data_IF_158477285973
#
_entry.id   IF_158477285973
#
_cell.length_a   1.000
_cell.length_b   1.000
_cell.length_c   1.000
_cell.angle_alpha   90.00
_cell.angle_beta   90.00
_cell.angle_gamma   90.00
#
_symmetry.space_group_name_H-M   'P 1'
#
loop_
_entity.id
_entity.type
_entity.pdbx_description
1 polymer ?
#
# COMPACT_ATOMS: atom_id res chain seq x y z
N UNK A 1 19.91 -22.68 66.52
CA UNK A 1 19.32 -22.78 65.23
C UNK A 1 19.47 -23.81 64.01
N UNK A 2 18.59 -24.67 63.88
CA UNK A 2 18.46 -25.44 63.21
C UNK A 2 18.55 -25.00 61.79
N UNK A 3 19.63 -25.05 61.08
CA UNK A 3 19.39 -24.65 59.40
C UNK A 3 19.49 -26.12 58.74
N UNK A 4 18.52 -26.67 57.86
CA UNK A 4 18.10 -27.54 56.78
C UNK A 4 18.65 -27.24 55.92
N UNK A 5 19.25 -28.38 55.36
CA UNK A 5 19.86 -28.30 53.83
C UNK A 5 18.48 -28.38 53.24
N UNK A 6 18.29 -26.98 52.43
CA UNK A 6 17.21 -28.04 51.13
C UNK A 6 18.21 -27.78 49.75
N UNK A 7 18.60 -28.71 49.19
CA UNK A 7 19.04 -28.91 47.83
C UNK A 7 18.04 -28.80 47.15
N UNK A 8 17.76 -27.99 45.81
CA UNK A 8 16.96 -27.57 44.84
C UNK A 8 17.92 -27.80 43.69
N UNK A 9 18.34 -29.08 42.71
CA UNK A 9 18.54 -28.69 41.93
C UNK A 9 17.56 -29.02 40.62
N UNK A 10 17.77 -27.64 40.22
CA UNK A 10 17.44 -27.00 39.01
C UNK A 10 18.38 -26.67 38.28
N UNK A 11 18.43 -27.85 37.27
CA UNK A 11 19.09 -28.08 36.10
C UNK A 11 18.59 -27.62 34.88
N UNK A 12 18.26 -25.88 34.66
CA UNK A 12 17.38 -25.45 33.58
C UNK A 12 19.06 -24.58 32.93
N UNK A 13 19.10 -24.97 31.66
CA UNK A 13 19.73 -23.76 30.62
C UNK A 13 19.83 -22.76 30.32
N UNK A 14 20.44 -22.11 30.40
CA UNK A 14 20.00 -20.08 30.21
C UNK A 14 18.97 -20.10 29.36
N UNK A 15 17.58 -19.96 30.00
CA UNK A 15 17.18 -19.23 29.10
C UNK A 15 17.18 -17.41 29.07
N UNK A 16 18.29 -17.23 28.47
CA UNK A 16 18.06 -15.25 28.18
C UNK A 16 17.11 -14.70 27.51
N UNK A 17 16.05 -13.82 28.14
CA UNK A 17 15.15 -13.19 27.28
C UNK A 17 15.79 -12.42 25.61
N UNK A 18 15.89 -13.15 25.07
CA UNK A 18 15.82 -11.92 23.75
C UNK A 18 14.60 -12.25 23.38
N UNK A 19 13.61 -10.99 23.65
CA UNK A 19 12.55 -10.41 22.72
C UNK A 19 13.02 -10.05 21.63
N UNK A 20 12.66 -11.38 20.93
CA UNK A 20 13.20 -10.65 18.84
C UNK A 20 11.74 -10.93 18.88
N UNK A 21 11.44 -9.53 18.76
CA UNK A 21 10.05 -9.20 17.76
C UNK A 21 10.73 -9.37 16.69
N UNK A 22 10.42 -9.97 15.57
CA UNK A 22 10.72 -9.92 13.83
C UNK A 22 10.50 -8.62 13.64
N UNK A 23 11.62 -8.30 13.30
CA UNK A 23 11.67 -7.08 12.26
C UNK A 23 11.55 -7.66 11.11
N UNK A 24 10.70 -7.17 10.67
CA UNK A 24 10.02 -7.31 9.56
C UNK A 24 10.72 -6.46 8.62
N UNK A 25 12.42 -6.54 8.52
CA UNK A 25 13.02 -5.76 7.18
C UNK A 25 12.26 -5.94 5.95
N UNK A 26 10.69 -5.65 5.54
CA UNK A 26 10.85 -5.56 4.28
C UNK A 26 11.13 -4.06 3.48
N UNK A 27 12.48 -4.10 3.61
CA UNK A 27 12.65 -2.84 3.06
C UNK A 27 12.18 -2.71 1.47
N UNK A 28 11.90 -3.31 0.98
CA UNK A 28 11.47 -2.60 -0.49
C UNK A 28 10.46 -2.36 -0.33
N UNK A 29 9.83 -1.17 -0.89
CA UNK A 29 8.56 0.18 -0.91
C UNK A 29 7.68 -0.55 -1.42
N UNK A 30 6.33 -0.75 -0.79
CA UNK A 30 5.63 -1.67 -1.56
C UNK A 30 4.62 -0.16 -1.81
N UNK A 31 4.65 -0.22 -3.20
CA UNK A 31 3.89 0.54 -3.61
C UNK A 31 2.29 -0.30 -4.47
N UNK A 32 1.56 0.18 -3.87
CA UNK A 32 0.14 -0.25 -4.39
C UNK A 32 -0.55 0.32 -5.77
N UNK A 33 -0.92 -0.52 -6.13
CA UNK A 33 -1.77 -0.10 -7.85
C UNK A 33 -3.26 0.20 -7.78
N UNK A 34 -4.22 0.61 -7.79
CA UNK A 34 -5.25 0.48 -7.63
C UNK A 34 -5.99 1.18 -9.31
N UNK A 35 -6.95 0.35 -9.32
CA UNK A 35 -7.38 0.60 -10.91
C UNK A 35 -8.99 0.72 -10.27
N UNK A 36 -9.63 2.22 -10.78
CA UNK A 36 -10.57 2.82 -10.57
C UNK A 36 -11.66 2.88 -11.99
N UNK A 37 -13.15 2.95 -11.95
CA UNK A 37 -13.59 3.61 -13.16
C UNK A 37 -13.98 4.75 -12.22
N UNK A 38 -13.92 6.18 -12.71
CA UNK A 38 -14.87 7.22 -11.72
C UNK A 38 -15.83 8.07 -13.20
N UNK A 39 -16.57 8.47 -12.17
CA UNK A 39 -17.68 9.58 -12.69
C UNK A 39 -17.86 11.06 -12.11
N UNK A 40 -17.77 11.89 -13.12
CA UNK A 40 -17.45 13.29 -12.70
C UNK A 40 -19.81 13.56 -12.59
N UNK A 41 -19.65 14.48 -11.84
CA UNK A 41 -21.25 15.12 -11.45
C UNK A 41 -22.10 15.42 -12.50
N UNK A 42 -22.60 14.65 -12.73
CA UNK A 42 -24.08 14.48 -14.25
C UNK A 42 -23.12 14.18 -15.66
N UNK A 43 -22.28 13.46 -15.28
CA UNK A 43 -21.70 12.47 -16.42
C UNK A 43 -22.41 10.78 -16.54
N UNK A 44 -22.53 10.35 -17.48
CA UNK A 44 -23.19 8.84 -17.77
C UNK A 44 -21.82 8.06 -18.07
N UNK A 45 -20.91 8.63 -18.02
CA UNK A 45 -19.28 8.06 -18.79
C UNK A 45 -18.33 8.03 -17.83
N UNK A 46 -18.02 6.97 -18.03
CA UNK A 46 -16.33 6.74 -16.72
C UNK A 46 -15.37 6.80 -16.86
N UNK A 47 -13.94 7.25 -16.41
CA UNK A 47 -12.56 7.62 -16.74
C UNK A 47 -12.46 6.43 -16.17
N UNK A 48 -11.19 5.65 -16.71
CA UNK A 48 -10.14 4.36 -16.17
C UNK A 48 -9.44 5.54 -15.61
N UNK A 49 -9.07 5.25 -14.03
CA UNK A 49 -8.05 5.95 -13.73
C UNK A 49 -7.06 4.94 -12.99
N UNK A 50 -5.47 4.77 -12.90
CA UNK A 50 -4.65 4.09 -12.38
C UNK A 50 -3.76 5.22 -10.94
N UNK A 51 -4.04 4.79 -10.00
CA UNK A 51 -3.95 5.16 -8.23
C UNK A 51 -2.59 4.50 -8.21
N UNK A 52 -1.73 5.02 -7.98
CA UNK A 52 -0.12 4.43 -7.25
C UNK A 52 0.47 5.31 -6.06
N UNK A 53 0.27 4.59 -4.70
CA UNK A 53 0.15 5.26 -3.34
C UNK A 53 1.11 4.01 -2.80
N UNK A 54 1.61 4.82 -1.92
CA UNK A 54 2.10 4.08 -0.88
C UNK A 54 1.21 4.14 0.24
N UNK A 55 1.50 3.27 0.76
CA UNK A 55 0.46 2.64 2.22
C UNK A 55 1.11 2.00 3.34
N UNK A 56 0.58 2.32 4.43
CA UNK A 56 1.00 1.79 5.83
C UNK A 56 -0.03 0.55 5.67
N UNK A 57 0.84 -0.59 6.89
CA UNK A 57 0.22 -2.00 6.83
C UNK A 57 -1.23 -1.75 7.62
N UNK A 58 -1.32 -0.88 8.28
CA UNK A 58 -2.55 -0.73 9.77
C UNK A 58 -3.79 0.39 8.89
N UNK A 59 -3.55 1.16 7.38
CA UNK A 59 -3.95 2.23 6.62
C UNK A 59 -5.39 0.79 5.44
N UNK A 60 -6.43 1.49 5.98
CA UNK A 60 -7.53 1.02 5.30
C UNK A 60 -7.37 1.80 3.75
N UNK A 61 -6.78 1.07 2.65
CA UNK A 61 -6.17 1.57 1.48
C UNK A 61 -7.67 1.48 0.66
N UNK A 62 -9.07 1.13 0.98
CA UNK A 62 -9.64 1.52 0.40
C UNK A 62 -10.21 3.15 0.47
N UNK A 63 -10.52 2.68 1.67
CA UNK A 63 -11.16 4.28 1.96
C UNK A 63 -9.69 5.51 1.95
N UNK A 64 -8.15 5.39 2.05
CA UNK A 64 -7.34 6.28 1.55
C UNK A 64 -7.74 6.64 -0.13
N UNK A 65 -8.00 5.40 -1.17
CA UNK A 65 -8.16 5.57 -2.24
C UNK A 65 -9.62 6.76 -2.51
N UNK A 66 -10.43 5.98 -1.86
CA UNK A 66 -11.58 6.86 -2.04
C UNK A 66 -11.23 8.34 -1.81
N UNK A 67 -11.17 8.37 -0.97
CA UNK A 67 -10.87 9.87 -0.30
C UNK A 67 -10.02 10.53 -0.99
N UNK A 68 -8.85 10.57 -1.75
CA UNK A 68 -8.41 10.73 -3.00
C UNK A 68 -9.03 10.90 -3.59
N UNK A 69 -9.42 10.21 -4.44
CA UNK A 69 -10.40 10.43 -5.71
C UNK A 69 -12.18 11.42 -5.55
N UNK A 70 -12.01 11.63 -4.24
CA UNK A 70 -12.79 12.97 -3.86
C UNK A 70 -12.60 13.93 -3.63
N UNK A 71 -10.87 13.75 -3.10
CA UNK A 71 -10.38 15.30 -3.30
C UNK A 71 -9.89 16.10 -4.53
N UNK A 72 -9.49 14.56 -5.52
CA UNK A 72 -9.80 15.35 -6.89
C UNK A 72 -10.79 15.83 -7.69
N UNK A 73 -11.98 15.53 -7.09
CA UNK A 73 -13.19 16.05 -7.01
C UNK A 73 -14.29 14.67 -8.12
N UNK A 74 -14.09 14.05 -7.72
CA UNK A 74 -15.10 12.52 -8.45
C UNK A 74 -16.44 12.69 -7.82
N UNK A 75 -16.84 12.65 -7.93
CA UNK A 75 -18.30 12.33 -8.14
C UNK A 75 -18.74 10.71 -7.60
N UNK A 76 -18.23 10.25 -8.13
CA UNK A 76 -18.88 8.69 -7.57
C UNK A 76 -17.38 7.74 -8.23
N UNK A 77 -17.49 6.44 -7.61
CA UNK A 77 -15.48 5.69 -7.67
C UNK A 77 -15.67 4.78 -7.68
N UNK A 78 -15.75 3.26 -8.66
CA UNK A 78 -15.73 2.15 -8.48
C UNK A 78 -14.66 1.11 -8.64
N UNK A 79 -14.15 1.26 -7.43
CA UNK A 79 -12.92 0.34 -7.45
C UNK A 79 -12.54 -1.50 -7.94
N UNK A 80 -12.00 -1.27 -9.49
CA UNK A 80 -12.42 -2.53 -10.52
C UNK A 80 -11.04 -3.74 -10.13
N UNK A 81 -9.91 -2.86 -9.68
CA UNK A 81 -8.64 -3.86 -9.46
C UNK A 81 -8.20 -2.90 -8.10
N UNK A 82 -7.14 -3.99 -7.45
CA UNK A 82 -6.27 -3.38 -6.48
C UNK A 82 -4.98 -4.41 -6.82
N UNK A 83 -3.97 -3.77 -6.59
CA UNK A 83 -2.79 -4.81 -6.99
C UNK A 83 -1.40 -4.16 -5.84
N UNK A 84 -0.49 -4.68 -5.71
CA UNK A 84 0.77 -4.38 -5.28
C UNK A 84 2.33 -4.96 -6.31
N UNK A 85 2.81 -3.21 -6.59
CA UNK A 85 4.15 -3.22 -7.09
C UNK A 85 5.15 -3.31 -6.64
N UNK A 86 6.26 -4.03 -6.56
CA UNK A 86 7.38 -4.08 -5.69
C UNK A 86 8.74 -3.84 -6.61
N UNK A 87 8.31 -3.92 -8.07
CA UNK A 87 9.42 -3.44 -8.65
C UNK A 87 9.32 -2.41 -9.61
N UNK A 88 9.73 -1.72 -10.89
CA UNK A 88 9.67 -0.77 -11.23
C UNK A 88 9.37 -1.15 -12.53
N UNK A 89 8.32 0.03 -12.77
CA UNK A 89 7.44 -0.38 -14.20
C UNK A 89 8.39 -0.09 -15.44
N UNK A 90 8.41 -0.61 -16.31
CA UNK A 90 8.81 -0.44 -17.73
C UNK A 90 8.35 1.12 -18.41
N UNK A 91 6.88 0.63 -18.45
CA UNK A 91 6.26 1.66 -19.40
C UNK A 91 5.59 2.86 -18.39
N UNK A 92 5.52 3.94 -19.00
CA UNK A 92 5.15 5.15 -19.17
C UNK A 92 3.88 5.00 -19.17
N UNK A 93 2.84 6.09 -18.44
CA UNK A 93 3.11 6.69 -17.46
C UNK A 93 3.10 6.02 -16.47
N UNK A 94 2.82 4.60 -15.81
CA UNK A 94 3.44 3.75 -14.55
C UNK A 94 4.72 4.33 -13.83
N UNK A 95 5.53 4.22 -14.71
CA UNK A 95 7.12 4.51 -14.46
C UNK A 95 7.04 5.48 -13.70
N UNK A 96 6.77 6.56 -14.14
CA UNK A 96 6.70 8.13 -13.44
C UNK A 96 5.91 7.90 -11.99
N UNK A 97 4.93 7.28 -12.57
CA UNK A 97 3.79 7.88 -10.97
C UNK A 97 4.14 6.52 -10.00
N UNK A 98 5.04 5.33 -10.22
CA UNK A 98 5.23 4.29 -9.35
C UNK A 98 6.93 5.29 -8.54
N UNK A 99 7.70 6.31 -9.26
CA UNK A 99 8.44 7.04 -8.58
C UNK A 99 8.16 7.84 -7.72
N UNK A 100 6.70 8.68 -8.22
CA UNK A 100 6.04 9.29 -7.21
C UNK A 100 5.52 9.11 -6.14
N UNK A 101 4.73 7.59 -6.30
CA UNK A 101 4.64 7.17 -5.40
C UNK A 101 5.86 6.52 -3.85
N UNK A 102 6.89 6.30 -4.40
CA UNK A 102 8.18 6.12 -3.77
C UNK A 102 8.43 7.81 -2.66
N UNK A 103 7.83 8.65 -3.38
CA UNK A 103 8.81 9.51 -3.02
C UNK A 103 7.44 9.93 -1.16
N UNK A 104 6.33 9.18 -1.29
CA UNK A 104 5.41 9.21 -0.06
C UNK A 104 4.39 10.37 -1.02
N UNK A 105 4.46 10.75 -2.18
CA UNK A 105 3.12 11.18 -3.27
C UNK A 105 2.18 10.54 -3.43
N UNK A 106 0.88 11.05 -3.87
CA UNK A 106 0.38 10.06 -4.50
C UNK A 106 0.00 10.20 -6.20
N UNK A 107 0.31 9.37 -6.87
CA UNK A 107 0.22 9.11 -8.39
C UNK A 107 -1.36 8.92 -8.96
N UNK A 108 -1.92 9.87 -9.69
CA UNK A 108 -2.76 9.69 -9.93
C UNK A 108 -2.96 9.76 -11.69
N UNK A 109 -3.39 8.57 -12.57
CA UNK A 109 -3.15 8.39 -14.18
C UNK A 109 -4.57 8.40 -14.70
N UNK A 110 -5.14 9.45 -15.53
CA UNK A 110 -6.28 9.28 -15.83
C UNK A 110 -6.30 8.59 -17.76
N UNK A 111 -6.94 7.87 -17.93
CA UNK A 111 -6.99 7.44 -19.01
C UNK A 111 -8.91 7.88 -19.90
N UNK A 112 -8.35 9.26 -20.36
CA UNK A 112 -9.47 9.03 -20.95
C UNK A 112 -9.72 8.34 -22.38
N UNK A 113 -10.89 8.07 -22.61
CA UNK A 113 -10.76 6.91 -23.77
C UNK A 113 -10.61 7.03 -25.42
N UNK A 114 -10.00 8.28 -25.46
CA UNK A 114 -9.81 8.69 -26.77
C UNK A 114 -8.69 9.47 -26.90
N UNK A 115 -7.26 8.42 -26.77
CA UNK A 115 -5.86 8.58 -28.54
C UNK A 115 -6.57 7.74 -29.48
N UNK A 116 -7.49 8.56 -29.98
CA UNK A 116 -7.04 8.08 -31.44
C UNK A 116 -5.60 8.86 -31.60
N UNK A 117 -4.82 8.53 -31.65
CA UNK A 117 -3.17 8.66 -32.39
C UNK A 117 -4.23 8.29 -34.50
N UNK A 118 -4.19 9.39 -34.81
CA UNK A 118 -4.13 9.67 -35.87
C UNK A 118 -2.39 10.03 -36.45
N UNK A 119 -2.42 8.57 -36.63
CA UNK A 119 -1.01 8.66 -38.05
C UNK A 119 -1.59 7.76 -39.11
#
# INVERSE_FOLDING_TARGET
MKHIRVETQQNIKGFSMSSTTPIADNDSPIVHLVIADVWNEGEEESVEVHILLKSDEDEDLVQTVLAILAEEGYHEAELVEMGTITEEPEEEPHKSAWHTALTGEVALIEFEGDDEEEE
#
